data_IF_798488919212
#
_entry.id   IF_798488919212
#
_cell.length_a   1.000
_cell.length_b   1.000
_cell.length_c   1.000
_cell.angle_alpha   90.00
_cell.angle_beta   90.00
_cell.angle_gamma   90.00
#
_symmetry.space_group_name_H-M   'P 1'
#
loop_
_entity.id
_entity.type
_entity.pdbx_description
1 polymer ?
#
# COMPACT_ATOMS: atom_id res chain seq x y z
N UNK A 1 40.91 19.88 25.82
CA UNK A 1 40.64 18.81 25.65
C UNK A 1 39.64 19.04 24.09
N UNK A 2 40.26 18.95 23.20
CA UNK A 2 39.71 19.55 21.83
C UNK A 2 38.39 18.57 21.34
N UNK A 3 36.96 19.48 20.79
CA UNK A 3 36.06 18.67 20.63
C UNK A 3 35.74 17.63 19.46
N UNK A 4 35.15 16.22 19.32
CA UNK A 4 34.87 15.33 18.20
C UNK A 4 34.00 15.79 17.58
N UNK A 5 33.53 17.11 16.88
CA UNK A 5 32.55 17.42 15.56
C UNK A 5 32.67 15.88 14.81
N UNK A 6 31.98 15.12 15.01
CA UNK A 6 31.74 14.02 13.77
C UNK A 6 30.69 14.71 12.92
N UNK A 7 31.11 14.77 11.29
CA UNK A 7 29.94 15.89 10.93
C UNK A 7 29.46 14.20 10.11
N UNK A 8 28.34 14.02 10.84
CA UNK A 8 26.87 13.16 10.78
C UNK A 8 26.72 13.63 8.70
N UNK A 9 27.02 12.48 8.13
CA UNK A 9 26.95 13.26 6.86
C UNK A 9 25.35 12.96 6.61
N UNK A 10 24.82 13.82 7.02
CA UNK A 10 23.40 13.74 6.11
C UNK A 10 23.34 13.94 4.34
N UNK A 11 23.44 12.74 4.30
CA UNK A 11 22.94 11.77 2.82
C UNK A 11 21.92 12.35 2.32
N UNK A 12 22.05 12.95 0.71
CA UNK A 12 20.55 13.84 0.87
C UNK A 12 19.50 12.99 0.72
N UNK A 13 18.45 13.76 1.56
CA UNK A 13 16.93 12.92 1.44
C UNK A 13 16.71 12.89 0.19
N UNK A 14 16.73 11.10 -0.06
CA UNK A 14 16.85 10.67 -1.64
C UNK A 14 15.31 11.12 -1.69
N UNK A 15 14.91 11.91 -2.56
CA UNK A 15 13.45 12.07 -2.80
C UNK A 15 12.51 11.11 -2.98
N UNK A 16 11.73 10.56 -2.49
CA UNK A 16 11.32 8.81 -3.05
C UNK A 16 9.86 9.10 -3.75
N UNK A 17 10.46 8.52 -4.81
CA UNK A 17 9.36 8.28 -5.93
C UNK A 17 8.22 7.54 -5.57
N UNK A 18 7.08 7.66 -5.06
CA UNK A 18 5.79 7.35 -4.44
C UNK A 18 5.01 5.95 -5.66
N UNK A 19 5.48 6.66 -6.83
CA UNK A 19 5.06 5.82 -7.80
C UNK A 19 6.00 4.51 -8.19
N UNK A 20 7.16 4.25 -7.74
CA UNK A 20 8.56 3.37 -7.78
C UNK A 20 7.94 2.72 -6.59
N UNK A 21 7.10 3.18 -5.45
CA UNK A 21 6.97 2.61 -4.43
C UNK A 21 5.29 1.95 -4.54
N UNK A 22 4.94 2.66 -5.01
CA UNK A 22 3.24 2.02 -5.50
C UNK A 22 3.54 0.59 -6.37
N UNK A 23 4.31 0.84 -7.64
CA UNK A 23 4.67 -0.48 -8.18
C UNK A 23 4.85 -1.10 -7.56
N UNK A 24 5.89 -0.99 -6.89
CA UNK A 24 6.26 -2.26 -5.77
C UNK A 24 5.49 -3.26 -5.42
N UNK A 25 4.27 -2.08 -4.58
CA UNK A 25 3.79 -2.52 -3.71
C UNK A 25 2.29 -3.33 -4.44
N UNK A 26 1.74 -2.82 -5.33
CA UNK A 26 1.06 -3.17 -6.25
C UNK A 26 0.32 -4.85 -6.41
N UNK A 27 1.03 -5.99 -6.82
CA UNK A 27 0.71 -6.68 -6.29
C UNK A 27 0.30 -7.86 -5.32
N UNK A 28 0.97 -7.30 -4.13
CA UNK A 28 0.18 -7.06 -2.77
C UNK A 28 -0.48 -6.52 -1.98
N UNK A 29 -1.05 -4.90 -3.11
CA UNK A 29 -2.50 -4.29 -2.95
C UNK A 29 -3.18 -5.51 -3.16
N UNK A 30 -3.47 -5.39 -4.71
CA UNK A 30 -4.12 -5.98 -5.37
C UNK A 30 -4.82 -7.34 -4.78
N UNK A 31 -4.13 -8.05 -4.19
CA UNK A 31 -3.91 -9.24 -3.85
C UNK A 31 -4.88 -9.28 -2.31
N UNK A 32 -4.64 -8.07 -1.43
CA UNK A 32 -5.36 -7.55 -0.50
C UNK A 32 -6.72 -7.24 -0.37
N UNK A 33 -6.84 -6.30 -1.85
CA UNK A 33 -8.09 -5.97 -2.13
C UNK A 33 -9.14 -6.91 -2.79
N UNK A 34 -8.37 -7.81 -3.29
CA UNK A 34 -9.41 -8.94 -3.86
C UNK A 34 -10.18 -10.10 -2.82
N UNK A 35 -9.21 -10.12 -2.03
CA UNK A 35 -9.54 -11.13 -1.11
C UNK A 35 -10.61 -10.63 -0.38
N UNK A 36 -10.06 -9.36 0.52
CA UNK A 36 -11.10 -8.68 1.18
C UNK A 36 -12.32 -8.09 0.51
N UNK A 37 -12.37 -8.06 -0.84
CA UNK A 37 -13.52 -7.85 -1.64
C UNK A 37 -14.47 -9.25 -1.81
N UNK A 38 -13.88 -10.10 -2.09
CA UNK A 38 -14.25 -11.94 -2.25
C UNK A 38 -15.11 -11.94 -0.56
N UNK A 39 -14.26 -12.03 0.49
CA UNK A 39 -14.86 -12.29 1.64
C UNK A 39 -15.82 -11.16 2.18
N UNK A 40 -16.03 -10.04 1.66
CA UNK A 40 -17.21 -8.97 1.75
C UNK A 40 -18.43 -9.41 0.69
N UNK A 41 -18.19 -10.00 -0.17
CA UNK A 41 -19.11 -10.74 -1.09
C UNK A 41 -19.90 -11.98 -0.34
N UNK A 42 -19.11 -12.86 0.36
CA UNK A 42 -19.25 -13.95 0.96
C UNK A 42 -20.33 -13.34 1.92
N UNK A 43 -19.70 -12.48 2.75
CA UNK A 43 -20.48 -11.86 4.03
C UNK A 43 -21.78 -11.37 3.40
N UNK A 44 -22.09 -10.44 2.21
CA UNK A 44 -23.37 -10.06 1.58
C UNK A 44 -24.07 -11.21 1.54
N UNK A 45 -23.53 -12.19 1.26
CA UNK A 45 -24.76 -13.74 1.16
C UNK A 45 -25.33 -13.45 2.18
N UNK A 46 -24.61 -13.93 3.29
CA UNK A 46 -25.39 -14.10 4.68
C UNK A 46 -26.50 -13.22 5.35
N UNK A 47 -26.32 -11.55 4.28
CA UNK A 47 -27.06 -10.91 4.63
C UNK A 47 -28.74 -11.30 3.44
N UNK A 48 -28.61 -11.77 2.75
CA UNK A 48 -29.41 -12.25 1.95
C UNK A 48 -29.42 -11.21 0.06
N UNK A 49 -27.87 -10.87 0.24
CA UNK A 49 -27.66 -10.16 -1.23
C UNK A 49 -26.78 -11.37 -1.70
N UNK A 50 -26.97 -10.75 -3.43
CA UNK A 50 -25.86 -11.97 -4.39
C UNK A 50 -24.42 -12.25 -3.76
N UNK A 51 -24.08 -13.01 -3.98
CA UNK A 51 -22.33 -12.86 -3.47
C UNK A 51 -21.77 -12.61 -5.12
N UNK A 52 -20.85 -12.51 -4.70
CA UNK A 52 -19.71 -11.90 -5.54
C UNK A 52 -18.80 -13.39 -6.34
N UNK A 53 -18.85 -13.46 -7.52
CA UNK A 53 -18.30 -14.52 -8.19
C UNK A 53 -16.71 -14.43 -7.74
N UNK A 54 -15.70 -15.30 -7.67
CA UNK A 54 -14.36 -15.58 -8.11
C UNK A 54 -13.98 -14.23 -8.98
N UNK A 55 -14.21 -14.41 -10.49
CA UNK A 55 -13.61 -13.65 -11.80
C UNK A 55 -14.56 -12.31 -11.45
N UNK A 56 -15.39 -11.75 -11.44
CA UNK A 56 -16.35 -10.60 -10.56
C UNK A 56 -15.55 -9.88 -9.70
N UNK A 57 -15.21 -10.36 -8.56
CA UNK A 57 -14.28 -10.02 -7.40
C UNK A 57 -12.85 -9.25 -8.36
N UNK A 58 -12.20 -10.21 -9.46
CA UNK A 58 -11.25 -9.61 -9.52
C UNK A 58 -11.18 -8.46 -10.59
N UNK A 59 -12.57 -8.21 -11.55
CA UNK A 59 -12.52 -7.34 -12.04
C UNK A 59 -12.60 -6.33 -11.43
N UNK A 60 -13.31 -6.36 -10.29
CA UNK A 60 -14.02 -5.06 -9.46
C UNK A 60 -12.66 -4.97 -8.60
N UNK A 61 -11.83 -5.43 -8.30
CA UNK A 61 -10.32 -5.37 -7.37
C UNK A 61 -9.33 -4.30 -8.23
N UNK A 62 -9.48 -4.58 -9.80
CA UNK A 62 -8.01 -4.13 -10.62
C UNK A 62 -8.74 -2.27 -10.46
N UNK A 63 -9.54 -1.47 -10.81
CA UNK A 63 -10.14 -0.44 -10.57
C UNK A 63 -9.75 0.18 -8.60
N UNK A 64 -10.00 -0.65 -7.96
CA UNK A 64 -9.89 -0.02 -6.57
C UNK A 64 -8.55 -0.24 -5.88
N UNK A 65 -7.54 -1.10 -6.68
CA UNK A 65 -6.24 -1.55 -6.43
C UNK A 65 -5.50 0.12 -6.68
N UNK A 66 -5.80 0.80 -7.73
CA UNK A 66 -5.02 2.35 -7.76
C UNK A 66 -5.26 2.88 -6.77
N UNK A 67 -6.07 3.90 -6.38
CA UNK A 67 -6.58 4.11 -5.09
C UNK A 67 -6.04 3.60 -3.52
N UNK A 68 -5.66 2.68 -3.53
CA UNK A 68 -5.59 1.41 -2.61
C UNK A 68 -3.60 1.54 -2.72
N UNK A 69 -3.34 1.83 -3.81
CA UNK A 69 -1.82 1.55 -4.25
C UNK A 69 -1.27 2.47 -3.73
N UNK A 70 -2.13 4.12 -4.03
CA UNK A 70 -1.49 5.22 -3.47
C UNK A 70 -1.60 5.74 -2.26
N UNK A 71 -2.63 4.96 -1.63
CA UNK A 71 -2.64 5.14 0.28
C UNK A 71 -1.67 4.24 0.74
N UNK A 72 -1.19 2.78 0.23
CA UNK A 72 -0.35 2.66 0.92
C UNK A 72 1.11 3.18 0.22
N UNK A 73 0.97 3.10 -0.83
CA UNK A 73 2.13 4.24 -0.97
C UNK A 73 3.09 5.27 -0.35
N UNK A 74 1.47 6.16 0.30
CA UNK A 74 2.01 6.89 0.96
C UNK A 74 2.01 6.73 2.52
N UNK A 75 1.31 5.87 2.79
CA UNK A 75 1.81 5.36 4.37
C UNK A 75 2.72 4.80 4.69
N UNK A 76 3.46 4.05 3.73
CA UNK A 76 5.04 3.12 4.03
C UNK A 76 5.65 3.98 3.88
N UNK A 77 5.47 5.42 2.57
CA UNK A 77 6.58 6.34 2.70
C UNK A 77 6.49 6.89 4.01
N UNK A 78 5.82 7.45 4.73
CA UNK A 78 5.68 7.93 5.63
C UNK A 78 6.24 7.32 6.96
N UNK A 79 5.79 5.79 7.11
CA UNK A 79 6.44 5.20 7.86
C UNK A 79 7.88 5.18 7.68
N UNK A 80 8.82 5.20 6.52
CA UNK A 80 10.04 5.10 6.26
C UNK A 80 10.86 6.57 6.81
N UNK A 81 10.04 7.49 6.07
CA UNK A 81 10.28 8.78 6.36
C UNK A 81 10.85 9.16 8.25
N UNK A 82 9.71 8.47 9.15
CA UNK A 82 9.55 8.23 10.36
C UNK A 82 10.65 7.39 11.06
N UNK A 83 11.29 6.49 10.36
CA UNK A 83 12.80 5.79 10.35
C UNK A 83 13.44 5.77 10.09
N UNK A 84 14.02 7.21 9.52
CA UNK A 84 14.54 7.96 8.83
C UNK A 84 15.21 9.08 9.99
N UNK A 85 14.11 9.52 10.86
CA UNK A 85 14.61 10.76 11.36
C UNK A 85 15.23 10.36 12.96
#
# INVERSE_FOLDING_TARGET
>A
MSGTRSPSRTAPATRRNLWRLGLILSPFVWGAVAINLFMLGLISASVGWPSLSPVATLIVAVPLTIPATWLAARWVGGLMDEAER
#
